data_IF_759407812907
#
_entry.id   IF_759407812907
#
_cell.length_a   1.000
_cell.length_b   1.000
_cell.length_c   1.000
_cell.angle_alpha   90.00
_cell.angle_beta   90.00
_cell.angle_gamma   90.00
#
_symmetry.space_group_name_H-M   'P 1'
#
loop_
_entity.id
_entity.type
_entity.pdbx_description
1 polymer ?
#
# COMPACT_ATOMS: atom_id res chain seq x y z
N UNK A 1 -15.21 8.65 15.68
CA UNK A 1 -15.28 7.75 14.34
C UNK A 1 -15.42 8.07 13.16
N UNK A 2 -14.62 8.47 12.42
CA UNK A 2 -15.08 9.19 11.22
C UNK A 2 -15.14 7.57 10.60
N UNK A 3 -16.50 7.62 9.72
CA UNK A 3 -16.96 6.61 8.73
C UNK A 3 -16.03 6.49 7.54
N UNK A 4 -15.14 6.39 7.32
CA UNK A 4 -14.53 5.94 6.12
C UNK A 4 -15.53 5.38 4.99
N UNK A 5 -16.20 6.76 3.88
CA UNK A 5 -17.12 6.72 3.31
C UNK A 5 -15.94 6.02 1.86
N UNK A 6 -16.28 4.23 1.68
CA UNK A 6 -15.71 3.79 0.54
C UNK A 6 -16.11 4.46 -0.61
N UNK A 7 -14.66 4.58 -1.78
CA UNK A 7 -14.93 5.16 -3.42
C UNK A 7 -16.11 4.22 -3.57
N UNK A 8 -17.29 4.50 -4.20
CA UNK A 8 -18.32 4.37 -4.82
C UNK A 8 -17.61 4.09 -6.59
N UNK A 9 -17.51 2.46 -6.50
CA UNK A 9 -17.02 1.75 -7.84
C UNK A 9 -18.31 1.43 -8.80
N UNK A 10 -17.90 2.15 -9.95
CA UNK A 10 -19.02 2.62 -10.81
C UNK A 10 -19.15 0.95 -11.57
N UNK A 11 -20.32 0.74 -12.43
CA UNK A 11 -20.43 -0.17 -13.04
C UNK A 11 -19.51 0.04 -14.17
N UNK A 12 -19.31 1.19 -14.88
CA UNK A 12 -18.15 1.78 -16.00
C UNK A 12 -16.84 1.14 -15.43
N UNK A 13 -16.28 1.47 -14.30
CA UNK A 13 -15.01 1.14 -13.58
C UNK A 13 -14.64 -0.63 -14.12
N UNK A 14 -16.03 -1.17 -13.10
CA UNK A 14 -16.03 -2.74 -12.91
C UNK A 14 -15.90 -3.37 -14.88
N UNK A 15 -16.60 -2.42 -15.73
CA UNK A 15 -16.72 -2.89 -16.98
C UNK A 15 -15.19 -2.53 -18.25
N UNK A 16 -14.15 -1.42 -17.07
CA UNK A 16 -13.30 -1.29 -17.64
C UNK A 16 -12.01 -2.21 -17.07
N UNK A 17 -12.64 -2.46 -15.52
CA UNK A 17 -11.57 -3.76 -15.30
C UNK A 17 -11.47 -5.09 -15.95
N UNK A 18 -12.55 -5.67 -16.56
CA UNK A 18 -13.04 -6.50 -17.15
C UNK A 18 -12.09 -6.52 -18.31
N UNK A 19 -12.49 -5.37 -19.01
CA UNK A 19 -11.58 -5.00 -20.80
C UNK A 19 -10.41 -4.72 -21.07
N UNK A 20 -10.24 -3.74 -19.68
CA UNK A 20 -8.48 -3.44 -19.77
C UNK A 20 -7.54 -3.91 -18.75
N UNK A 21 -8.15 -5.02 -17.27
CA UNK A 21 -7.14 -5.41 -16.50
C UNK A 21 -7.21 -3.76 -15.15
N UNK A 22 -7.71 -2.92 -15.67
CA UNK A 22 -7.21 -1.83 -14.54
C UNK A 22 -8.66 -0.48 -14.28
N UNK A 23 -8.79 -0.01 -13.26
CA UNK A 23 -9.71 1.26 -13.46
C UNK A 23 -8.64 2.72 -12.79
N UNK A 24 -8.82 3.47 -12.58
CA UNK A 24 -8.13 4.65 -11.81
C UNK A 24 -9.49 4.89 -10.87
N UNK A 25 -9.05 4.87 -9.21
CA UNK A 25 -10.13 5.86 -8.59
C UNK A 25 -9.51 6.58 -7.69
N UNK A 26 -10.13 7.96 -8.38
CA UNK A 26 -9.45 9.38 -7.89
C UNK A 26 -9.55 9.92 -6.16
N UNK A 27 -8.37 10.36 -5.22
CA UNK A 27 -9.01 10.42 -4.14
C UNK A 27 -9.34 9.18 -3.04
N UNK A 28 -8.99 7.84 -3.35
CA UNK A 28 -9.59 6.55 -2.92
C UNK A 28 -9.16 6.87 -1.30
N UNK A 29 -7.91 6.69 -0.80
CA UNK A 29 -7.86 6.64 0.38
C UNK A 29 -7.68 7.44 1.78
N UNK A 30 -8.62 7.61 2.33
CA UNK A 30 -8.66 9.04 3.43
C UNK A 30 -7.58 9.28 3.91
N UNK A 31 -7.52 10.86 4.71
CA UNK A 31 -6.65 10.90 4.91
C UNK A 31 -5.67 10.47 6.19
N UNK A 32 -6.41 9.83 7.12
CA UNK A 32 -5.93 8.96 7.92
C UNK A 32 -4.85 7.68 7.51
N UNK A 33 -5.68 7.06 6.75
CA UNK A 33 -5.28 6.21 6.37
C UNK A 33 -3.64 6.26 5.30
N UNK A 34 -3.53 7.56 4.61
CA UNK A 34 -2.31 8.13 3.71
C UNK A 34 -1.35 8.39 4.56
N UNK A 35 -1.72 8.73 6.08
CA UNK A 35 -0.64 9.43 6.81
C UNK A 35 0.01 7.89 7.20
N UNK A 36 -1.09 6.81 7.80
CA UNK A 36 -0.12 5.54 8.04
C UNK A 36 0.16 5.18 7.10
N UNK A 37 0.22 4.91 5.63
CA UNK A 37 1.20 4.41 4.87
C UNK A 37 2.26 5.51 4.70
N UNK A 38 2.13 6.54 4.59
CA UNK A 38 3.64 7.09 4.83
C UNK A 38 4.53 6.71 6.03
N UNK A 39 4.02 6.66 6.92
CA UNK A 39 4.69 6.66 8.44
C UNK A 39 4.93 5.28 8.08
N UNK A 40 4.46 4.41 7.49
CA UNK A 40 4.47 2.93 7.37
C UNK A 40 6.09 2.55 6.00
N UNK A 41 5.88 3.71 5.36
CA UNK A 41 7.01 3.67 4.18
C UNK A 41 8.27 4.04 4.37
N UNK A 42 8.32 5.27 6.04
CA UNK A 42 9.30 5.56 6.50
C UNK A 42 9.97 4.85 7.17
N UNK A 43 9.14 4.16 7.74
CA UNK A 43 9.79 2.82 9.20
C UNK A 43 10.45 2.09 8.15
N UNK A 44 9.80 1.06 7.66
CA UNK A 44 9.84 0.44 6.89
C UNK A 44 11.26 0.46 5.65
N UNK A 45 11.70 1.59 5.25
CA UNK A 45 12.63 2.15 4.58
C UNK A 45 14.01 2.18 5.68
N UNK A 46 13.68 2.82 7.17
CA UNK A 46 14.84 2.65 7.64
C UNK A 46 15.31 1.10 8.37
N UNK A 47 14.25 0.24 8.50
CA UNK A 47 14.81 -1.28 8.59
C UNK A 47 15.51 -1.33 7.65
N UNK A 48 14.90 -1.41 6.29
CA UNK A 48 15.62 -1.97 5.10
C UNK A 48 17.37 -1.42 5.24
N UNK A 49 17.53 -0.25 5.49
CA UNK A 49 18.51 0.48 5.52
C UNK A 49 19.74 0.05 6.66
N UNK A 50 19.10 -0.34 7.90
CA UNK A 50 19.57 -1.07 8.84
C UNK A 50 19.92 -2.07 8.57
N UNK A 51 19.25 -2.74 7.58
CA UNK A 51 19.61 -4.06 7.18
C UNK A 51 20.93 -4.34 6.22
N UNK A 52 20.63 -3.37 5.26
CA UNK A 52 21.80 -3.26 4.25
C UNK A 52 23.38 -2.60 4.93
N UNK A 53 23.19 -1.84 6.01
CA UNK A 53 23.93 -1.44 6.87
C UNK A 53 24.66 -2.56 7.82
N UNK A 54 23.69 -3.56 8.43
CA UNK A 54 24.18 -4.79 9.14
C UNK A 54 25.29 -5.60 8.24
N UNK A 55 24.51 -5.77 6.35
CA UNK A 55 25.48 -6.44 5.35
C UNK A 55 26.46 -6.05 5.05
N UNK A 56 26.51 -4.84 5.14
CA UNK A 56 27.98 -3.83 4.83
C UNK A 56 27.63 -4.00 3.48
N UNK A 57 26.40 -3.30 2.90
CA UNK A 57 26.36 -3.47 1.41
C UNK A 57 25.33 -2.42 1.19
N UNK A 58 25.78 -2.09 0.24
CA UNK A 58 24.61 -0.68 -0.77
C UNK A 58 23.16 -1.16 -1.30
N UNK A 59 23.35 -2.54 -1.74
CA UNK A 59 22.26 -3.32 -2.44
C UNK A 59 21.89 -4.40 -1.91
N UNK A 60 20.43 -5.36 -2.21
CA UNK A 60 20.56 -6.48 -2.04
C UNK A 60 19.05 -7.10 -2.97
N UNK A 61 19.51 -7.93 -3.86
CA UNK A 61 18.73 -8.48 -5.02
C UNK A 61 18.23 -7.17 -5.37
N UNK A 62 16.85 -6.43 -5.46
CA UNK A 62 16.42 -5.51 -6.71
C UNK A 62 16.11 -4.23 -5.48
N UNK A 63 16.76 -4.25 -4.02
CA UNK A 63 16.26 -3.00 -3.41
C UNK A 63 18.16 -2.56 -3.95
N UNK A 64 17.93 -1.36 -3.78
CA UNK A 64 18.88 -0.45 -3.73
C UNK A 64 18.86 0.95 -3.16
N UNK A 65 19.75 0.71 -2.03
CA UNK A 65 19.26 2.16 -1.03
C UNK A 65 19.09 3.61 -1.64
N UNK A 66 18.37 4.25 -0.98
CA UNK A 66 18.36 5.65 -1.82
C UNK A 66 17.39 5.70 -3.15
N UNK A 67 17.23 4.83 -3.80
CA UNK A 67 16.84 4.61 -5.12
C UNK A 67 15.65 3.62 -4.96
N UNK A 68 15.69 2.90 -4.44
CA UNK A 68 14.20 1.85 -4.79
C UNK A 68 14.15 0.48 -3.86
N UNK A 69 13.54 1.10 -3.26
CA UNK A 69 13.49 -0.74 -1.87
C UNK A 69 12.38 -1.08 -2.23
N UNK A 70 12.25 -2.76 -2.42
CA UNK A 70 11.48 -3.87 -2.41
C UNK A 70 11.24 -4.55 -1.06
N UNK A 71 10.32 -4.36 -0.72
CA UNK A 71 9.88 -4.66 0.61
C UNK A 71 8.78 -5.53 0.36
N UNK A 72 9.04 -6.85 0.84
CA UNK A 72 8.02 -7.86 0.74
C UNK A 72 7.43 -7.90 2.07
N UNK A 73 6.25 -8.55 1.90
CA UNK A 73 5.07 -8.92 3.30
C UNK A 73 5.88 -8.42 4.69
N UNK A 74 5.89 -7.15 4.87
CA UNK A 74 5.97 -6.63 5.92
C UNK A 74 4.58 -5.86 6.68
N UNK A 75 3.55 -6.20 6.08
CA UNK A 75 2.35 -5.18 7.09
C UNK A 75 2.46 -5.21 8.44
N UNK A 76 2.91 -6.27 8.91
CA UNK A 76 2.72 -6.67 10.31
C UNK A 76 4.05 -6.09 10.99
N UNK A 77 4.87 -5.31 10.54
CA UNK A 77 6.16 -4.50 11.39
C UNK A 77 5.78 -2.94 11.62
N UNK A 78 5.14 -2.43 10.87
CA UNK A 78 4.86 -0.68 11.22
C UNK A 78 3.21 -0.79 11.53
N UNK A 79 3.13 0.10 13.06
CA UNK A 79 2.12 0.39 13.42
C UNK A 79 1.06 0.85 12.67
N UNK A 80 -0.38 -0.01 12.50
CA UNK A 80 -1.61 0.41 12.39
C UNK A 80 -1.51 -0.27 10.27
N UNK A 81 -0.46 -0.38 9.93
CA UNK A 81 -0.43 -0.71 8.27
C UNK A 81 -1.44 -1.57 7.92
N UNK A 82 -1.83 -2.73 8.84
CA UNK A 82 -2.57 -3.75 8.90
C UNK A 82 -4.13 -3.41 8.54
N UNK A 83 -4.56 -2.02 9.60
CA UNK A 83 -5.66 -1.59 9.32
C UNK A 83 -6.23 -1.38 7.85
N UNK A 84 -4.99 -0.72 7.06
CA UNK A 84 -5.33 0.03 5.98
C UNK A 84 -5.05 -1.47 4.63
N UNK A 85 -4.24 -2.23 4.90
CA UNK A 85 -4.13 -3.53 3.95
C UNK A 85 -5.07 -4.49 4.24
N UNK A 86 -5.98 -4.54 5.11
CA UNK A 86 -7.26 -5.50 5.64
C UNK A 86 -8.12 -4.67 5.83
N UNK A 87 -8.51 -3.48 5.82
CA UNK A 87 -9.49 -2.46 6.01
C UNK A 87 -10.82 -2.56 4.82
N UNK A 88 -12.01 -2.42 5.35
CA UNK A 88 -12.85 -2.01 4.78
C UNK A 88 -12.56 -1.27 3.26
N UNK A 89 -11.79 -0.87 3.30
CA UNK A 89 -11.44 -0.21 1.47
C UNK A 89 -10.91 -1.00 0.67
N UNK A 90 -9.90 -1.75 1.18
CA UNK A 90 -9.40 -2.75 0.43
C UNK A 90 -10.22 -3.83 -0.10
N UNK A 91 -11.22 -4.59 1.18
CA UNK A 91 -12.27 -5.25 0.89
C UNK A 91 -12.87 -4.74 -0.32
N UNK A 92 -13.50 -3.95 -0.08
CA UNK A 92 -14.63 -3.30 -1.03
C UNK A 92 -14.22 -3.41 -2.51
N UNK A 93 -12.66 -2.66 -2.73
CA UNK A 93 -11.85 -2.52 -3.94
C UNK A 93 -11.80 -4.37 -4.70
N UNK A 94 -11.34 -5.12 -3.60
CA UNK A 94 -11.46 -6.36 -4.11
C UNK A 94 -12.68 -7.25 -4.54
N UNK A 95 -13.77 -6.92 -3.95
CA UNK A 95 -14.97 -7.35 -3.92
C UNK A 95 -15.16 -6.90 -5.12
N UNK A 96 -15.17 -5.53 -5.81
CA UNK A 96 -15.91 -5.03 -7.15
C UNK A 96 -14.94 -5.23 -8.41
N UNK A 97 -13.65 -6.23 -8.30
CA UNK A 97 -12.90 -6.76 -9.14
C UNK A 97 -13.12 -8.44 -9.63
N UNK A 98 -13.79 -9.09 -8.47
CA UNK A 98 -13.92 -10.91 -8.87
C UNK A 98 -15.18 -10.59 -9.67
#
# INVERSE_FOLDING_TARGET
>A
MSIAIAPTITDAQRQQYRDEGYFILERAVPEEHLQILRDSCDHLIRLADEELDRLGVDHNHITHRGVRYHIAKKYDQPPRLSEFVFGELMAEICKATI
#
